data_IF_795059606935
#
_entry.id   IF_795059606935
#
_cell.length_a   1.000
_cell.length_b   1.000
_cell.length_c   1.000
_cell.angle_alpha   90.00
_cell.angle_beta   90.00
_cell.angle_gamma   90.00
#
_symmetry.space_group_name_H-M   'P 1'
#
loop_
_entity.id
_entity.type
_entity.pdbx_description
1 polymer ?
#
# COMPACT_ATOMS: atom_id res chain seq x y z
N UNK A 1 57.91 -38.32 -24.85
CA UNK A 1 56.47 -37.91 -25.30
C UNK A 1 55.95 -37.53 -23.50
N UNK A 2 55.28 -36.39 -23.28
CA UNK A 2 54.26 -36.52 -22.01
C UNK A 2 53.11 -35.92 -22.82
N UNK A 3 51.70 -36.39 -22.71
CA UNK A 3 50.42 -35.96 -23.13
C UNK A 3 49.99 -35.09 -22.17
N UNK A 4 50.13 -33.81 -22.25
CA UNK A 4 49.13 -32.88 -21.94
C UNK A 4 47.25 -32.88 -21.87
N UNK A 5 47.07 -33.73 -20.59
CA UNK A 5 44.92 -33.80 -20.27
C UNK A 5 44.85 -31.81 -20.74
N UNK A 6 44.22 -31.73 -21.20
CA UNK A 6 43.32 -30.39 -21.29
C UNK A 6 42.13 -30.71 -20.85
N UNK A 7 41.86 -30.59 -19.26
CA UNK A 7 40.68 -30.18 -18.47
C UNK A 7 39.99 -29.19 -18.76
N UNK A 8 38.91 -29.58 -20.30
CA UNK A 8 37.48 -28.09 -20.00
C UNK A 8 36.72 -28.33 -19.23
N UNK A 9 36.77 -27.27 -18.34
CA UNK A 9 35.73 -27.16 -17.58
C UNK A 9 34.50 -26.17 -18.23
N UNK A 10 33.46 -27.23 -18.40
CA UNK A 10 32.14 -26.81 -18.80
C UNK A 10 31.32 -26.53 -17.71
N UNK A 11 31.96 -25.02 -17.75
CA UNK A 11 30.86 -24.07 -16.95
C UNK A 11 29.15 -24.04 -17.41
N UNK A 12 28.71 -24.70 -17.29
CA UNK A 12 26.79 -24.94 -16.86
C UNK A 12 26.55 -23.60 -16.57
N UNK A 13 26.34 -22.54 -17.53
CA UNK A 13 25.49 -21.34 -16.70
C UNK A 13 23.88 -21.74 -17.15
N UNK A 14 23.75 -22.30 -15.76
CA UNK A 14 22.17 -22.31 -15.47
C UNK A 14 21.64 -20.91 -15.90
N UNK A 15 20.92 -20.77 -17.13
CA UNK A 15 20.10 -19.57 -17.75
C UNK A 15 19.07 -19.81 -16.82
N UNK A 16 19.07 -18.85 -15.90
CA UNK A 16 17.82 -18.36 -15.18
C UNK A 16 16.88 -17.37 -16.47
N UNK A 17 15.74 -18.37 -16.58
CA UNK A 17 14.67 -18.14 -17.32
C UNK A 17 14.32 -16.89 -16.70
N UNK A 18 14.89 -15.38 -16.87
CA UNK A 18 14.00 -14.32 -16.50
C UNK A 18 12.98 -14.53 -17.21
N UNK A 19 11.91 -14.38 -16.10
CA UNK A 19 10.42 -14.26 -16.72
C UNK A 19 10.58 -12.77 -17.39
N UNK A 20 9.84 -13.27 -18.86
CA UNK A 20 9.65 -12.20 -19.76
C UNK A 20 8.58 -11.29 -18.99
N UNK A 21 8.46 -10.06 -18.13
CA UNK A 21 7.49 -9.70 -17.60
C UNK A 21 6.92 -8.58 -18.94
N UNK A 22 6.10 -9.78 -19.63
CA UNK A 22 5.37 -9.06 -20.98
C UNK A 22 4.60 -7.61 -20.52
N UNK A 23 3.99 -7.62 -19.13
CA UNK A 23 3.38 -6.24 -19.02
C UNK A 23 4.18 -5.26 -18.69
N UNK A 24 3.40 -4.20 -18.84
CA UNK A 24 4.10 -3.05 -18.54
C UNK A 24 3.73 -2.48 -16.52
N UNK A 25 4.88 -1.83 -16.26
CA UNK A 25 5.23 -1.48 -15.04
C UNK A 25 5.07 -0.09 -14.62
N UNK A 26 4.52 0.11 -13.54
CA UNK A 26 4.28 1.67 -12.97
C UNK A 26 4.85 1.83 -11.51
N UNK A 27 6.13 2.68 -11.40
CA UNK A 27 6.51 2.77 -10.55
C UNK A 27 6.14 4.28 -9.60
N UNK A 28 6.18 4.23 -8.41
CA UNK A 28 6.08 5.56 -7.71
C UNK A 28 7.49 6.20 -7.25
N UNK A 29 7.95 7.23 -7.48
CA UNK A 29 8.77 7.87 -6.47
C UNK A 29 8.00 8.81 -5.85
N UNK A 30 8.36 8.98 -4.46
CA UNK A 30 7.91 9.48 -3.19
C UNK A 30 8.69 10.11 -2.15
N UNK A 31 8.51 11.37 -2.45
CA UNK A 31 9.79 12.69 -2.02
C UNK A 31 8.97 13.54 -0.34
N UNK A 32 9.52 13.71 0.34
CA UNK A 32 9.47 14.97 1.08
C UNK A 32 10.10 15.77 2.16
N UNK A 33 10.25 16.44 2.28
CA UNK A 33 10.45 17.62 2.95
C UNK A 33 10.36 18.60 4.32
N UNK A 34 10.87 17.60 5.59
CA UNK A 34 10.00 17.77 6.99
C UNK A 34 8.35 18.15 6.66
N UNK A 35 7.69 16.98 6.36
CA UNK A 35 6.52 17.22 6.01
C UNK A 35 5.88 15.88 6.50
N UNK A 36 4.35 15.89 6.84
CA UNK A 36 3.93 14.49 6.97
C UNK A 36 3.12 14.65 6.20
N UNK A 37 3.57 13.19 5.46
CA UNK A 37 2.77 12.80 3.92
C UNK A 37 2.22 11.64 3.76
N UNK A 38 1.14 11.52 2.54
CA UNK A 38 0.49 10.34 2.53
C UNK A 38 0.52 10.40 0.91
N UNK A 39 0.62 9.10 0.28
CA UNK A 39 0.37 9.26 -1.01
C UNK A 39 -0.62 8.59 -1.17
N UNK A 40 -1.51 8.74 -1.35
CA UNK A 40 -2.84 7.72 -1.82
C UNK A 40 -3.35 7.42 -3.73
N UNK A 41 -3.26 5.85 -3.24
CA UNK A 41 -3.62 5.23 -4.47
C UNK A 41 -4.90 4.58 -4.94
N UNK A 42 -6.08 4.87 -5.40
CA UNK A 42 -7.19 4.31 -5.58
C UNK A 42 -7.82 4.55 -4.02
N UNK A 43 -7.65 5.52 -3.24
CA UNK A 43 -8.09 4.89 -1.71
C UNK A 43 -7.33 4.66 -0.86
N UNK A 44 -6.53 4.02 -1.23
CA UNK A 44 -5.58 3.40 -0.26
C UNK A 44 -4.16 4.09 0.02
N UNK A 45 -4.02 4.59 1.63
CA UNK A 45 -3.12 5.23 1.59
C UNK A 45 -1.58 4.06 1.21
N UNK A 46 -0.86 4.38 0.58
CA UNK A 46 -0.29 3.25 -0.07
C UNK A 46 1.87 3.80 0.43
N UNK A 47 2.05 4.65 0.91
CA UNK A 47 3.01 5.71 1.51
C UNK A 47 2.99 6.61 2.53
N UNK A 48 3.33 6.69 3.38
CA UNK A 48 3.18 7.75 4.30
C UNK A 48 4.38 7.89 5.32
N UNK A 49 4.47 9.10 5.71
CA UNK A 49 5.25 9.21 6.75
C UNK A 49 4.38 9.51 8.49
N UNK A 50 3.88 9.27 8.73
CA UNK A 50 3.10 9.17 9.85
C UNK A 50 3.49 9.07 11.36
N UNK A 51 4.89 7.89 11.28
CA UNK A 51 5.40 7.33 12.37
C UNK A 51 6.82 7.48 12.21
N UNK A 52 7.19 7.92 10.80
CA UNK A 52 8.39 7.79 9.79
C UNK A 52 9.14 8.75 10.63
N UNK A 53 10.65 9.13 9.63
CA UNK A 53 11.43 10.37 9.22
C UNK A 53 10.14 11.08 8.48
N UNK A 54 10.49 12.91 8.74
CA UNK A 54 9.46 13.58 7.94
C UNK A 54 10.48 13.98 6.54
N UNK A 55 11.79 13.43 6.33
CA UNK A 55 12.63 13.74 5.30
C UNK A 55 12.87 12.07 4.92
N UNK A 56 12.11 12.05 3.62
CA UNK A 56 12.47 11.05 2.58
C UNK A 56 12.55 11.07 1.38
N UNK A 57 13.22 10.03 0.47
CA UNK A 57 12.94 9.93 -0.67
C UNK A 57 12.93 8.46 -1.03
N UNK A 58 12.07 8.11 -1.76
CA UNK A 58 12.01 6.65 -1.82
C UNK A 58 10.95 6.27 -3.15
N UNK A 59 10.92 5.34 -3.65
CA UNK A 59 10.57 4.36 -5.24
C UNK A 59 9.71 3.22 -4.86
N UNK A 60 8.91 3.02 -4.91
CA UNK A 60 7.82 1.68 -5.16
C UNK A 60 7.10 1.07 -6.79
N UNK A 61 6.61 0.02 -6.18
CA UNK A 61 5.94 -0.53 -7.84
C UNK A 61 4.21 -0.78 -7.28
N UNK A 62 3.74 -0.25 -7.87
CA UNK A 62 2.52 0.32 -7.49
C UNK A 62 1.32 -0.19 -8.55
N UNK A 63 2.15 -1.10 -9.18
CA UNK A 63 1.41 -1.71 -10.63
C UNK A 63 0.22 -2.74 -10.00
N UNK A 64 0.14 -3.26 -8.99
CA UNK A 64 -0.55 -4.20 -7.70
C UNK A 64 -2.08 -3.49 -7.49
N UNK A 65 -1.51 -2.13 -7.57
CA UNK A 65 -2.62 -1.27 -7.08
C UNK A 65 -3.79 -0.49 -8.15
N UNK A 66 -3.03 -0.68 -9.22
CA UNK A 66 -3.66 0.30 -10.38
C UNK A 66 -4.82 -0.85 -11.02
N UNK A 67 -5.69 -0.74 -11.47
CA UNK A 67 -6.69 -1.61 -12.62
C UNK A 67 -6.41 -0.82 -14.20
N UNK A 68 -6.90 -1.38 -15.25
CA UNK A 68 -6.48 -0.92 -16.51
C UNK A 68 -7.66 0.48 -16.51
N UNK A 69 -7.35 1.24 -17.25
CA UNK A 69 -8.36 2.23 -16.96
C UNK A 69 -7.66 3.46 -15.92
N UNK A 70 -8.63 4.33 -15.54
CA UNK A 70 -8.85 5.29 -14.77
C UNK A 70 -8.49 5.06 -13.16
N UNK A 71 -7.71 5.86 -12.78
CA UNK A 71 -6.82 5.38 -11.45
C UNK A 71 -6.93 6.79 -11.05
N UNK A 72 -6.71 6.71 -9.87
CA UNK A 72 -6.52 8.48 -8.73
C UNK A 72 -5.12 8.02 -8.47
N UNK A 73 -4.54 8.98 -8.18
CA UNK A 73 -3.31 9.36 -7.16
C UNK A 73 -2.96 10.67 -6.52
N UNK A 74 -2.84 11.16 -5.56
CA UNK A 74 -2.96 11.76 -4.45
C UNK A 74 -1.91 12.18 -3.39
N UNK A 75 -1.60 13.24 -3.19
CA UNK A 75 -1.36 13.81 -2.17
C UNK A 75 -2.11 14.07 -0.94
N UNK A 76 -1.55 13.78 0.26
CA UNK A 76 -2.52 14.38 1.30
C UNK A 76 -0.84 14.90 2.36
N UNK A 77 -0.80 16.21 2.48
CA UNK A 77 0.20 17.07 3.69
C UNK A 77 -0.34 17.80 4.64
N UNK A 78 0.22 17.66 5.58
CA UNK A 78 0.12 18.50 6.58
C UNK A 78 2.11 18.59 7.10
N UNK A 79 2.42 19.65 7.09
CA UNK A 79 3.64 20.64 7.62
C UNK A 79 4.12 20.32 9.03
N UNK A 80 5.02 19.06 8.90
CA UNK A 80 5.52 18.51 10.68
C UNK A 80 6.09 19.58 11.09
N UNK A 81 5.68 19.61 12.88
CA UNK A 81 6.21 20.48 13.53
C UNK A 81 7.95 20.10 13.65
N UNK A 82 8.77 21.59 13.18
CA UNK A 82 9.95 21.42 13.56
C UNK A 82 10.29 22.03 14.48
N UNK A 83 11.74 21.66 15.02
CA UNK A 83 12.27 23.00 16.56
C UNK A 83 13.17 23.94 15.15
N UNK A 84 13.63 23.61 14.55
CA UNK A 84 14.38 24.60 13.54
C UNK A 84 12.92 24.71 12.44
N UNK A 85 12.93 26.57 12.29
CA UNK A 85 11.93 27.04 11.28
C UNK A 85 12.28 27.00 10.19
N UNK A 86 11.78 26.02 9.01
CA UNK A 86 12.97 26.01 7.78
C UNK A 86 11.64 26.40 6.30
N UNK A 87 12.45 27.32 5.65
CA UNK A 87 11.97 27.83 4.35
C UNK A 87 10.81 27.49 3.72
N UNK A 88 10.81 25.95 3.64
CA UNK A 88 9.94 25.59 2.55
C UNK A 88 9.83 23.83 2.90
N UNK A 89 8.55 23.33 3.13
CA UNK A 89 7.97 21.69 3.32
C UNK A 89 7.08 21.53 2.52
N UNK A 90 7.67 20.30 1.98
CA UNK A 90 6.77 19.42 0.90
C UNK A 90 6.68 17.95 1.32
N UNK A 91 5.28 17.57 -0.23
CA UNK A 91 5.84 16.24 -0.68
C UNK A 91 5.30 16.32 -2.02
N UNK A 92 6.05 15.35 -2.62
CA UNK A 92 6.10 14.99 -3.99
C UNK A 92 6.22 14.01 -4.30
N UNK A 93 4.94 13.67 -5.31
CA UNK A 93 5.13 12.66 -6.46
C UNK A 93 5.35 12.39 -7.52
N UNK A 94 6.30 11.11 -8.42
CA UNK A 94 6.72 10.90 -9.47
C UNK A 94 6.03 9.93 -10.25
N UNK A 95 4.98 9.64 -10.71
CA UNK A 95 4.88 8.56 -11.51
C UNK A 95 5.56 8.07 -12.61
N UNK A 96 5.90 6.57 -12.92
CA UNK A 96 6.68 6.65 -13.96
C UNK A 96 6.24 5.53 -14.60
N UNK A 97 5.56 4.87 -15.91
CA UNK A 97 5.91 4.16 -17.06
C UNK A 97 6.91 3.46 -17.80
N UNK A 98 7.13 1.79 -17.09
CA UNK A 98 7.91 1.53 -17.85
C UNK A 98 7.61 0.35 -18.70
N UNK A 99 7.28 0.44 -20.11
CA UNK A 99 7.33 -0.68 -21.14
C UNK A 99 8.38 -1.43 -21.13
N UNK A 100 8.54 -2.78 -21.57
CA UNK A 100 9.60 -3.76 -21.80
C UNK A 100 10.53 -3.48 -22.90
N UNK A 101 11.34 -3.23 -23.25
CA UNK A 101 12.38 -2.61 -24.34
C UNK A 101 12.11 -1.03 -24.75
N UNK A 102 11.25 -0.32 -23.99
CA UNK A 102 11.00 1.03 -24.04
C UNK A 102 12.03 1.76 -22.95
N UNK A 103 12.11 3.09 -23.03
CA UNK A 103 12.57 3.99 -22.46
C UNK A 103 11.56 4.32 -21.04
N UNK A 104 11.76 4.39 -20.14
CA UNK A 104 10.88 4.79 -19.00
C UNK A 104 10.01 6.15 -19.36
N UNK A 105 8.94 6.49 -19.10
CA UNK A 105 8.24 7.56 -19.25
C UNK A 105 7.37 8.59 -17.83
N UNK A 106 7.87 9.52 -17.54
CA UNK A 106 7.21 10.32 -16.53
C UNK A 106 5.54 10.44 -17.43
N UNK A 107 4.63 9.86 -16.16
CA UNK A 107 3.02 10.07 -16.34
C UNK A 107 2.18 11.45 -15.64
N UNK A 108 3.18 11.49 -14.78
CA UNK A 108 3.14 12.92 -13.73
C UNK A 108 3.81 13.09 -12.72
N UNK A 109 3.99 14.49 -12.48
CA UNK A 109 4.56 14.79 -11.33
C UNK A 109 3.79 16.22 -10.82
N UNK A 110 4.47 15.96 -9.61
CA UNK A 110 3.02 17.15 -8.67
C UNK A 110 4.03 17.60 -7.19
N UNK A 111 4.14 18.46 -6.66
CA UNK A 111 3.96 18.59 -5.56
C UNK A 111 3.27 19.30 -4.51
N UNK A 112 2.93 19.43 -3.03
CA UNK A 112 2.52 20.40 -2.34
C UNK A 112 3.36 20.71 -1.55
N UNK A 113 3.61 22.20 -1.50
CA UNK A 113 4.63 23.22 -0.61
C UNK A 113 3.52 23.74 0.20
N UNK A 114 4.44 24.29 1.20
CA UNK A 114 4.10 25.11 2.33
C UNK A 114 5.14 26.38 3.03
N UNK A 115 5.05 27.35 2.89
CA UNK A 115 6.08 28.42 3.02
C UNK A 115 6.97 28.07 4.33
N UNK A 116 6.97 27.34 5.44
CA UNK A 116 7.80 27.44 6.11
C UNK A 116 7.62 28.74 7.41
N UNK A 117 6.96 29.81 7.08
CA UNK A 117 6.55 31.03 7.55
C UNK A 117 5.40 31.02 8.72
N UNK A 118 4.34 30.68 7.68
CA UNK A 118 2.51 31.27 7.97
C UNK A 118 2.23 30.38 9.01
N UNK A 119 1.33 30.43 9.40
CA UNK A 119 0.21 29.45 10.88
C UNK A 119 0.18 28.07 9.34
N UNK A 120 0.18 26.58 10.24
CA UNK A 120 -0.28 25.50 9.22
C UNK A 120 -1.72 25.92 8.81
N UNK A 121 -2.55 26.49 9.55
CA UNK A 121 -4.10 26.97 9.23
C UNK A 121 -4.02 28.10 8.45
N UNK A 122 -3.33 28.91 7.72
CA UNK A 122 -3.52 29.57 6.59
C UNK A 122 -3.26 28.44 5.24
N UNK A 123 -4.34 29.14 4.39
CA UNK A 123 -4.60 28.21 2.55
C UNK A 123 -3.26 28.77 2.25
N UNK A 124 -3.29 29.96 2.41
CA UNK A 124 -2.73 30.56 1.30
C UNK A 124 -1.38 30.41 1.37
N UNK A 125 -0.73 29.99 2.49
CA UNK A 125 0.79 29.03 2.59
C UNK A 125 1.38 27.88 2.04
N UNK A 126 0.17 27.19 1.63
CA UNK A 126 0.57 26.16 0.61
C UNK A 126 0.27 26.91 -1.16
N UNK A 127 1.29 25.64 -1.66
CA UNK A 127 1.00 25.63 -2.98
C UNK A 127 0.94 24.42 -3.75
N UNK A 128 -0.05 24.48 -4.42
CA UNK A 128 0.29 22.98 -5.49
C UNK A 128 1.12 23.20 -6.67
N UNK A 129 2.32 22.54 -6.92
CA UNK A 129 3.00 22.73 -7.83
C UNK A 129 2.97 21.27 -8.94
N UNK A 130 2.16 21.90 -10.42
CA UNK A 130 2.21 20.83 -11.16
C UNK A 130 3.60 20.80 -12.17
N UNK A 131 4.62 19.75 -12.05
CA UNK A 131 6.34 19.85 -12.29
C UNK A 131 6.17 19.21 -13.89
N UNK A 132 4.86 18.25 -14.17
CA UNK A 132 5.09 17.19 -15.42
C UNK A 132 3.62 16.66 -15.39
N UNK A 133 3.14 16.81 -16.27
CA UNK A 133 1.84 15.88 -16.70
C UNK A 133 1.84 15.46 -18.10
N UNK A 134 1.03 14.01 -18.48
CA UNK A 134 0.98 13.63 -19.83
C UNK A 134 -0.36 13.26 -19.74
N UNK A 135 -0.82 13.07 -18.77
CA UNK A 135 -2.46 12.66 -18.52
C UNK A 135 -3.57 13.78 -19.21
N UNK A 136 -3.28 15.36 -19.21
CA UNK A 136 -4.29 15.68 -19.78
C UNK A 136 -5.35 16.04 -18.71
N UNK A 137 -5.00 15.71 -17.77
CA UNK A 137 -5.91 15.82 -16.21
C UNK A 137 -5.54 16.92 -15.08
N UNK A 138 -6.59 17.71 -14.68
CA UNK A 138 -5.99 18.68 -14.14
C UNK A 138 -6.10 18.28 -12.60
N UNK A 139 -4.86 19.12 -11.84
CA UNK A 139 -5.00 18.48 -10.14
C UNK A 139 -6.16 19.19 -9.42
N UNK A 140 -6.54 18.48 -8.96
CA UNK A 140 -8.06 18.39 -8.06
C UNK A 140 -7.56 18.72 -6.49
N UNK A 141 -7.36 20.07 -5.88
CA UNK A 141 -7.23 20.50 -5.05
C UNK A 141 -8.34 20.46 -3.91
N UNK A 142 -7.87 19.91 -2.87
CA UNK A 142 -8.99 19.75 -1.38
C UNK A 142 -8.77 19.37 -0.24
N UNK A 143 -9.36 18.96 0.77
CA UNK A 143 -9.00 19.00 2.43
C UNK A 143 -9.22 17.78 2.61
N UNK A 144 -8.38 16.55 3.41
CA UNK A 144 -8.89 15.76 4.31
C UNK A 144 -8.61 15.79 5.92
N UNK A 145 -9.31 15.48 6.32
CA UNK A 145 -9.89 15.88 8.26
C UNK A 145 -10.09 14.13 8.76
N UNK A 146 -9.17 13.40 8.22
CA UNK A 146 -9.41 12.02 8.51
C UNK A 146 -8.57 11.81 9.96
N UNK A 147 -7.12 12.71 9.92
CA UNK A 147 -6.52 11.75 10.35
C UNK A 147 -5.91 13.01 11.96
N UNK A 148 -6.42 12.21 12.86
CA UNK A 148 -6.44 12.46 14.23
C UNK A 148 -5.02 12.27 14.80
N UNK A 149 -4.39 13.02 15.46
CA UNK A 149 -2.41 12.79 16.15
C UNK A 149 -3.09 12.33 17.33
N UNK A 150 -2.54 12.06 17.95
CA UNK A 150 -2.54 11.90 19.83
C UNK A 150 -2.80 13.35 20.59
N UNK A 151 -3.94 13.31 21.21
CA UNK A 151 -3.86 14.36 22.08
C UNK A 151 -4.43 15.31 21.15
N UNK A 152 -4.89 15.45 20.13
CA UNK A 152 -5.67 16.46 19.37
C UNK A 152 -6.89 16.13 19.77
N UNK A 153 -8.16 17.53 20.03
CA UNK A 153 -9.29 17.39 20.38
C UNK A 153 -9.75 16.46 18.98
N UNK A 154 -9.67 17.10 17.77
CA UNK A 154 -10.49 16.96 16.52
C UNK A 154 -9.27 16.49 15.30
N UNK A 155 -9.65 15.70 14.26
CA UNK A 155 -8.71 16.34 13.13
C UNK A 155 -8.73 17.45 12.52
N UNK A 156 -7.37 17.34 12.23
CA UNK A 156 -6.84 18.45 11.13
C UNK A 156 -7.29 18.57 9.68
N UNK A 157 -7.34 19.48 9.12
CA UNK A 157 -7.38 19.76 7.43
C UNK A 157 -6.17 20.06 7.40
N UNK A 158 -5.91 19.00 6.25
CA UNK A 158 -4.61 18.74 5.88
C UNK A 158 -4.79 18.89 3.91
N UNK A 159 -3.93 19.76 3.69
CA UNK A 159 -4.09 20.02 1.85
C UNK A 159 -3.91 18.95 1.18
N UNK A 160 -4.91 18.43 0.25
CA UNK A 160 -4.52 17.26 -1.15
C UNK A 160 -4.46 18.06 -2.52
N UNK A 161 -3.94 17.26 -3.10
CA UNK A 161 -3.65 17.32 -4.43
C UNK A 161 -4.26 16.04 -5.13
N UNK A 162 -4.99 15.29 -6.06
CA UNK A 162 -5.20 14.47 -6.56
C UNK A 162 -5.20 14.56 -8.30
N UNK A 163 -4.51 13.36 -8.82
CA UNK A 163 -4.79 13.24 -10.54
C UNK A 163 -5.28 12.22 -10.43
N UNK A 164 -6.52 12.10 -12.01
CA UNK A 164 -6.57 10.83 -12.30
C UNK A 164 -5.29 10.55 -13.59
N UNK A 165 -4.95 9.48 -13.42
CA UNK A 165 -3.90 8.65 -14.52
C UNK A 165 -4.50 7.42 -15.06
N UNK A 166 -4.14 7.38 -16.21
CA UNK A 166 -4.49 6.15 -17.19
C UNK A 166 -3.27 4.89 -17.72
N UNK A 167 -3.95 4.12 -16.73
CA UNK A 167 -3.14 2.79 -16.49
C UNK A 167 -3.72 1.99 -17.90
N UNK A 168 -2.71 1.00 -18.48
CA UNK A 168 -3.24 0.51 -19.78
C UNK A 168 -1.71 -0.95 -19.25
N UNK A 169 -1.97 -1.71 -20.09
CA UNK A 169 -1.19 -3.15 -20.07
C UNK A 169 -0.59 -3.80 -19.09
N UNK A 170 -1.06 -3.53 -18.16
CA UNK A 170 -1.00 -4.24 -16.67
C UNK A 170 -1.49 -5.50 -16.17
N UNK A 171 -1.07 -6.48 -15.57
CA UNK A 171 -1.95 -7.45 -15.12
C UNK A 171 -3.58 -7.39 -14.88
N UNK A 172 -4.64 -8.55 -15.28
CA UNK A 172 -5.46 -8.28 -14.51
C UNK A 172 -5.89 -8.90 -13.20
N UNK A 173 -6.12 -8.11 -12.18
CA UNK A 173 -6.33 -8.53 -10.90
C UNK A 173 -7.69 -8.95 -10.61
N UNK A 174 -8.23 -10.36 -9.75
CA UNK A 174 -9.11 -10.63 -9.23
C UNK A 174 -10.20 -9.63 -8.82
N UNK A 175 -9.48 -8.66 -8.09
CA UNK A 175 -10.12 -7.16 -7.20
C UNK A 175 -10.98 -6.42 -8.41
N UNK A 176 -10.47 -6.24 -9.23
CA UNK A 176 -10.90 -5.34 -10.30
C UNK A 176 -12.82 -5.85 -10.75
N UNK A 177 -12.52 -7.64 -10.81
CA UNK A 177 -13.93 -7.99 -11.11
C UNK A 177 -14.37 -8.10 -10.65
N UNK A 178 -14.77 -7.55 -8.73
CA UNK A 178 -15.54 -7.46 -7.69
C UNK A 178 -16.50 -6.72 -7.67
N UNK A 179 -17.72 -7.26 -6.59
CA UNK A 179 -18.89 -6.42 -6.76
C UNK A 179 -18.62 -5.46 -6.05
N UNK A 180 -19.11 -4.27 -6.60
CA UNK A 180 -18.75 -3.10 -5.50
C UNK A 180 -19.52 -3.21 -3.90
N UNK A 181 -19.17 -2.73 -2.79
CA UNK A 181 -19.86 -3.00 -1.42
C UNK A 181 -20.34 -1.60 -0.72
N UNK A 182 -21.11 -1.58 -0.36
CA UNK A 182 -21.98 -0.48 0.53
C UNK A 182 -21.38 -0.84 2.23
N UNK A 183 -21.83 0.27 2.90
CA UNK A 183 -21.17 0.36 4.24
C UNK A 183 -22.44 0.04 5.13
N UNK A 184 -22.60 -1.78 5.41
CA UNK A 184 -24.11 -2.13 6.09
C UNK A 184 -23.63 -2.89 7.29
N UNK A 185 -24.75 -3.15 8.07
CA UNK A 185 -24.79 -4.75 9.06
C UNK A 185 -24.24 -5.85 8.69
N UNK A 186 -24.80 -6.39 7.02
CA UNK A 186 -25.02 -7.53 6.47
C UNK A 186 -23.14 -7.87 6.51
N UNK A 187 -22.80 -6.76 5.07
CA UNK A 187 -21.16 -7.03 5.25
C UNK A 187 -20.40 -6.97 6.08
N UNK A 188 -20.75 -6.18 7.41
CA UNK A 188 -19.66 -5.93 8.77
C UNK A 188 -19.53 -7.24 9.83
N UNK A 189 -20.90 -7.91 9.12
CA UNK A 189 -20.98 -8.74 9.84
C UNK A 189 -20.60 -10.14 9.05
N UNK A 190 -20.22 -10.44 7.83
CA UNK A 190 -19.51 -10.90 7.13
C UNK A 190 -17.86 -10.62 7.35
N UNK A 191 -17.81 -9.85 7.00
CA UNK A 191 -16.49 -9.21 7.56
C UNK A 191 -15.92 -10.08 8.87
N UNK A 192 -16.53 -9.56 9.42
CA UNK A 192 -16.10 -10.16 11.41
C UNK A 192 -16.03 -11.47 11.14
N UNK A 193 -16.81 -12.07 10.76
CA UNK A 193 -17.45 -13.78 10.79
C UNK A 193 -16.08 -14.34 10.12
N UNK A 194 -15.25 -13.51 9.06
CA UNK A 194 -13.96 -13.85 8.16
C UNK A 194 -12.94 -13.99 9.02
N UNK A 195 -12.45 -12.51 9.67
CA UNK A 195 -11.38 -12.35 10.79
C UNK A 195 -11.68 -13.28 11.66
N UNK A 196 -12.80 -13.82 12.36
CA UNK A 196 -12.96 -15.05 13.22
C UNK A 196 -12.10 -16.43 12.82
N UNK A 197 -12.62 -16.62 11.55
CA UNK A 197 -12.57 -17.71 11.29
C UNK A 197 -10.87 -17.56 10.92
N UNK A 198 -9.77 -16.51 10.46
CA UNK A 198 -8.56 -16.46 10.19
C UNK A 198 -7.90 -16.33 11.68
N UNK A 199 -8.37 -15.79 12.63
CA UNK A 199 -7.97 -16.11 14.28
C UNK A 199 -7.92 -17.65 14.48
N UNK A 200 -9.06 -18.03 14.16
CA UNK A 200 -9.05 -19.32 14.47
C UNK A 200 -8.62 -20.27 13.98
N UNK A 201 -8.05 -19.95 13.02
CA UNK A 201 -6.52 -20.91 11.88
C UNK A 201 -5.64 -20.89 12.08
N UNK A 202 -5.27 -19.38 12.99
CA UNK A 202 -4.05 -19.03 13.22
C UNK A 202 -3.95 -19.39 14.64
N UNK A 203 -4.83 -19.67 15.64
CA UNK A 203 -4.72 -19.68 16.84
C UNK A 203 -4.30 -21.48 16.82
N UNK A 204 -4.50 -22.22 15.47
CA UNK A 204 -4.45 -24.21 15.37
C UNK A 204 -2.81 -23.87 14.76
N UNK A 205 -2.31 -22.61 14.59
CA UNK A 205 -1.14 -22.85 13.91
C UNK A 205 -1.31 -23.35 12.63
N UNK A 206 -2.13 -23.33 12.17
CA UNK A 206 -2.43 -24.09 10.42
C UNK A 206 -2.64 -23.28 9.42
N UNK A 207 -0.93 -22.29 9.15
CA UNK A 207 -0.35 -21.86 8.26
C UNK A 207 -0.84 -22.55 6.76
N UNK A 208 -0.74 -23.53 6.67
CA UNK A 208 -1.08 -24.34 5.35
C UNK A 208 -3.12 -23.65 4.46
N UNK A 209 -4.14 -23.33 5.54
CA UNK A 209 -5.34 -23.30 5.24
C UNK A 209 -5.27 -21.56 5.21
N UNK A 210 -4.44 -21.00 5.93
CA UNK A 210 -3.86 -19.40 6.23
C UNK A 210 -3.47 -18.89 4.23
N UNK A 211 -2.04 -19.80 4.02
CA UNK A 211 -1.70 -19.29 2.26
C UNK A 211 -2.53 -19.63 1.46
N UNK A 212 -3.62 -20.67 1.51
CA UNK A 212 -4.74 -21.09 0.85
C UNK A 212 -5.63 -20.43 0.45
N UNK A 213 -6.65 -19.95 1.61
CA UNK A 213 -7.32 -18.69 1.91
C UNK A 213 -6.53 -17.01 1.32
N UNK A 214 -5.18 -17.12 1.47
CA UNK A 214 -4.78 -15.73 0.83
C UNK A 214 -4.21 -16.31 -0.77
N UNK A 215 -4.20 -17.48 -1.21
CA UNK A 215 -3.60 -17.81 -2.23
C UNK A 215 -4.09 -16.88 -3.55
N UNK A 216 -5.24 -16.01 -3.88
CA UNK A 216 -5.28 -14.52 -4.39
C UNK A 216 -3.85 -13.62 -5.14
N UNK A 217 -4.05 -12.90 -3.35
CA UNK A 217 -3.34 -11.94 -3.27
C UNK A 217 -1.55 -12.58 -3.49
N UNK A 218 -1.69 -13.92 -2.74
CA UNK A 218 0.42 -14.29 -3.13
C UNK A 218 0.17 -14.60 -4.94
N UNK A 219 -0.50 -15.12 -5.63
CA UNK A 219 -1.03 -15.12 -6.91
C UNK A 219 -0.60 -13.63 -8.01
N UNK A 220 -1.24 -13.13 -7.53
CA UNK A 220 -1.44 -11.46 -8.13
C UNK A 220 0.04 -11.19 -7.68
N UNK A 221 0.70 -10.77 -6.13
CA UNK A 221 1.70 -10.62 -5.68
C UNK A 221 3.11 -10.80 -6.44
N UNK A 222 3.41 -12.10 -6.69
CA UNK A 222 4.11 -12.78 -7.68
C UNK A 222 3.67 -12.27 -9.64
N UNK A 223 2.74 -12.23 -9.72
CA UNK A 223 2.53 -11.64 -10.86
C UNK A 223 3.25 -10.23 -11.17
N UNK A 224 3.21 -9.38 -10.51
CA UNK A 224 3.56 -7.80 -10.35
C UNK A 224 5.19 -8.19 -9.75
N UNK A 225 5.67 -9.12 -9.21
CA UNK A 225 7.02 -9.65 -8.95
C UNK A 225 7.79 -10.58 -9.20
N UNK A 226 7.62 -11.48 -10.61
CA UNK A 226 7.88 -12.34 -10.69
C UNK A 226 9.70 -13.32 -10.15
N UNK A 227 10.47 -11.99 -9.28
CA UNK A 227 11.79 -12.42 -8.68
C UNK A 227 11.26 -12.71 -7.54
N UNK A 228 9.78 -13.12 -6.72
CA UNK A 228 9.72 -13.61 -5.49
C UNK A 228 8.79 -14.85 -5.81
N UNK A 229 8.95 -15.83 -5.05
CA UNK A 229 7.87 -17.04 -5.33
C UNK A 229 6.68 -16.28 -4.18
N UNK A 230 5.69 -17.45 -4.14
CA UNK A 230 4.77 -17.29 -3.18
C UNK A 230 4.79 -17.67 -1.89
N UNK A 231 5.87 -18.35 -1.43
CA UNK A 231 6.56 -18.93 -0.23
C UNK A 231 7.14 -17.54 0.74
N UNK A 232 8.25 -17.00 -0.31
CA UNK A 232 8.85 -15.79 0.25
C UNK A 232 7.79 -14.84 0.06
N UNK A 233 7.01 -14.79 -0.62
CA UNK A 233 6.09 -13.23 -0.23
C UNK A 233 5.45 -13.44 0.74
N UNK A 234 5.12 -14.63 1.20
CA UNK A 234 4.00 -15.00 2.46
C UNK A 234 4.98 -14.87 3.61
N UNK A 235 6.05 -15.70 3.67
CA UNK A 235 6.94 -15.34 4.81
C UNK A 235 7.23 -13.64 4.82
N UNK A 236 7.42 -12.56 3.87
CA UNK A 236 7.54 -11.75 3.63
C UNK A 236 6.50 -10.67 4.85
N UNK A 237 5.35 -11.79 4.89
CA UNK A 237 4.22 -10.67 5.73
C UNK A 237 4.46 -10.88 7.16
N UNK A 238 5.63 -11.53 7.51
CA UNK A 238 5.97 -11.84 8.96
C UNK A 238 4.84 -11.95 9.89
N UNK A 239 3.86 -12.60 9.34
CA UNK A 239 2.57 -13.86 10.19
C UNK A 239 3.56 -14.56 11.00
N UNK A 240 4.70 -15.90 10.41
CA UNK A 240 5.23 -16.43 10.94
C UNK A 240 6.06 -15.98 12.30
N UNK A 241 6.84 -14.95 12.20
CA UNK A 241 7.60 -14.18 12.96
C UNK A 241 6.66 -14.13 14.37
N UNK A 242 5.53 -13.14 13.73
CA UNK A 242 4.62 -12.79 14.92
C UNK A 242 4.03 -14.23 15.68
N UNK A 243 3.91 -15.68 15.37
CA UNK A 243 3.32 -16.30 15.80
C UNK A 243 4.39 -17.12 16.73
N UNK A 244 5.67 -16.91 15.89
CA UNK A 244 7.13 -17.11 17.47
C UNK A 244 6.98 -16.94 18.36
N UNK A 245 6.90 -15.61 18.03
CA UNK A 245 7.48 -14.21 19.13
C UNK A 245 6.28 -13.92 19.83
N UNK A 246 5.04 -14.03 19.36
CA UNK A 246 3.52 -13.29 20.11
C UNK A 246 2.63 -14.13 20.40
N UNK A 247 1.66 -12.96 21.10
CA UNK A 247 0.43 -13.99 21.33
C UNK A 247 -0.78 -13.24 20.44
N UNK A 248 -1.65 -14.06 19.80
CA UNK A 248 -2.57 -13.88 19.11
C UNK A 248 -3.61 -13.78 19.59
N UNK A 249 -4.46 -12.17 19.67
CA UNK A 249 -5.70 -11.37 20.28
C UNK A 249 -6.98 -12.42 19.82
N UNK A 250 -7.74 -13.78 20.52
CA UNK A 250 -8.44 -14.32 20.21
C UNK A 250 -10.02 -13.95 19.81
N UNK A 251 -9.54 -12.93 20.82
CA UNK A 251 -11.53 -12.15 20.85
C UNK A 251 -11.36 -10.55 20.88
N UNK A 252 -11.27 -10.05 19.41
CA UNK A 252 -11.16 -8.42 19.23
C UNK A 252 -12.35 -8.20 19.88
N UNK A 253 -12.04 -6.75 20.29
CA UNK A 253 -13.20 -6.29 20.90
C UNK A 253 -14.31 -5.53 19.02
N UNK A 254 -14.91 -6.17 18.31
CA UNK A 254 -15.34 -5.47 17.44
C UNK A 254 -16.04 -4.22 17.27
N UNK A 255 -16.71 -3.81 18.23
CA UNK A 255 -17.01 -2.21 18.66
C UNK A 255 -15.78 -1.00 18.64
N UNK A 256 -14.83 -1.48 18.26
CA UNK A 256 -13.37 -0.36 17.73
C UNK A 256 -13.26 -0.29 16.41
N UNK A 257 -14.08 -1.15 15.67
CA UNK A 257 -13.05 -1.98 14.27
C UNK A 257 -14.47 -1.09 13.25
N UNK A 258 -14.17 -0.55 12.38
CA UNK A 258 -15.17 0.43 11.21
C UNK A 258 -14.79 -0.78 10.12
N UNK A 259 -15.67 -0.27 8.72
CA UNK A 259 -15.33 -0.85 7.22
C UNK A 259 -14.72 0.18 6.99
N UNK A 260 -13.68 -0.19 6.01
CA UNK A 260 -13.02 0.87 5.09
C UNK A 260 -13.02 0.09 3.92
N UNK A 261 -13.27 1.17 3.01
CA UNK A 261 -13.35 0.76 1.46
C UNK A 261 -12.56 1.21 0.83
N UNK A 262 -11.86 0.75 -0.65
CA UNK A 262 -10.76 1.51 -1.47
C UNK A 262 -11.16 0.89 -2.52
N UNK A 263 -10.47 1.07 -3.56
CA UNK A 263 -10.34 0.32 -5.21
C UNK A 263 -11.79 0.67 -5.69
N UNK A 264 -12.75 1.88 -5.76
CA UNK A 264 -13.99 1.87 -5.85
C UNK A 264 -15.11 0.67 -5.34
N UNK A 265 -14.90 1.12 -3.85
CA UNK A 265 -15.42 0.15 -2.75
C UNK A 265 -15.56 -0.99 -3.28
N UNK A 266 -14.53 -1.75 -4.23
CA UNK A 266 -14.74 -3.46 -4.36
C UNK A 266 -13.58 -4.14 -3.54
N UNK A 267 -12.43 -3.28 -2.58
CA UNK A 267 -11.34 -3.79 -1.90
C UNK A 267 -11.94 -3.03 -0.46
N UNK A 268 -12.29 -4.06 0.36
CA UNK A 268 -12.29 -3.21 1.84
C UNK A 268 -11.98 -4.18 2.87
N UNK A 269 -11.74 -3.48 4.11
CA UNK A 269 -11.25 -4.22 5.46
C UNK A 269 -11.78 -3.94 7.16
N UNK A 270 -11.41 -4.31 7.84
CA UNK A 270 -12.04 -4.22 9.10
C UNK A 270 -10.40 -3.62 10.02
N UNK A 271 -10.80 -2.27 10.26
CA UNK A 271 -9.84 -1.08 11.10
C UNK A 271 -10.54 -0.37 12.02
N UNK A 272 -9.25 0.19 13.10
CA UNK A 272 -9.85 1.17 13.86
C UNK A 272 -9.54 2.19 13.27
N UNK A 273 -9.01 2.26 12.40
CA UNK A 273 -8.80 3.47 12.19
C UNK A 273 -7.96 3.61 10.67
N UNK A 274 -8.39 4.75 9.37
CA UNK A 274 -8.32 4.65 7.58
C UNK A 274 -6.51 4.54 7.74
N UNK A 275 -6.02 5.43 8.67
CA UNK A 275 -4.75 5.46 8.11
C UNK A 275 -3.38 4.64 8.77
N UNK A 276 -3.58 3.64 9.38
CA UNK A 276 -2.67 3.05 10.23
C UNK A 276 -3.14 1.55 9.46
N UNK A 277 -4.78 1.62 9.19
CA UNK A 277 -5.57 0.31 8.88
C UNK A 277 -5.64 -0.77 9.56
N UNK A 278 -5.18 -0.20 11.75
CA UNK A 278 -5.24 -1.37 12.66
C UNK A 278 -6.17 -2.42 12.33
N UNK A 279 -5.50 -3.29 11.99
CA UNK A 279 -6.56 -4.92 12.01
C UNK A 279 -6.98 -5.28 13.66
N UNK A 280 -7.95 -6.32 13.38
CA UNK A 280 -8.52 -7.06 14.35
C UNK A 280 -7.79 -8.39 14.71
N UNK A 281 -6.58 -8.84 13.78
CA UNK A 281 -5.87 -9.59 13.61
C UNK A 281 -4.04 -9.20 14.19
N UNK A 282 -4.08 -9.36 15.73
CA UNK A 282 -2.69 -8.72 16.27
C UNK A 282 -2.15 -9.92 17.30
N UNK A 283 -0.61 -9.58 17.51
CA UNK A 283 -0.21 -10.09 17.76
C UNK A 283 0.74 -9.35 18.90
N UNK A 284 0.65 -9.82 20.44
CA UNK A 284 1.72 -8.88 21.48
C UNK A 284 2.76 -10.18 22.01
N UNK A 285 3.68 -9.25 22.74
CA UNK A 285 4.52 -10.26 23.58
C UNK A 285 4.25 -10.29 24.62
N UNK A 286 5.19 -11.22 25.58
CA UNK A 286 4.55 -11.19 26.75
C UNK A 286 4.72 -10.29 27.83
N UNK A 287 5.33 -9.13 27.22
CA UNK A 287 5.02 -7.65 28.49
C UNK A 287 3.42 -6.67 27.80
N UNK A 288 3.36 -7.71 26.87
CA UNK A 288 1.99 -6.76 26.40
C UNK A 288 2.11 -5.94 25.25
N UNK A 289 3.37 -5.50 24.72
CA UNK A 289 4.00 -4.92 24.02
C UNK A 289 3.40 -5.14 22.83
N UNK A 290 2.95 -4.20 21.47
CA UNK A 290 2.63 -4.49 20.11
C UNK A 290 3.46 -5.56 19.20
N UNK A 291 3.50 -6.80 18.95
CA UNK A 291 4.38 -6.56 18.15
C UNK A 291 4.33 -6.92 16.67
N UNK A 292 2.70 -7.31 16.05
CA UNK A 292 2.41 -7.30 14.39
C UNK A 292 0.61 -7.58 14.37
N UNK A 293 0.60 -6.55 13.33
CA UNK A 293 -1.03 -6.49 12.93
C UNK A 293 -0.86 -7.09 11.41
N UNK A 294 -1.63 -8.54 11.05
CA UNK A 294 -1.81 -8.71 9.52
C UNK A 294 -3.05 -8.12 9.40
N UNK A 295 -2.79 -6.99 8.39
CA UNK A 295 -3.94 -6.41 7.46
C UNK A 295 -4.72 -6.92 6.22
N UNK A 296 -5.46 -7.78 6.73
CA UNK A 296 -5.74 -8.59 5.23
C UNK A 296 -6.98 -7.66 4.30
N UNK A 297 -7.18 -7.41 3.06
CA UNK A 297 -8.06 -6.87 2.30
C UNK A 297 -9.01 -7.79 1.48
N UNK A 298 -10.02 -7.97 1.51
CA UNK A 298 -10.72 -8.87 1.12
C UNK A 298 -11.92 -7.70 -0.18
N UNK A 299 -12.51 -8.96 -1.03
CA UNK A 299 -14.02 -8.40 -2.21
C UNK A 299 -14.49 -9.17 -2.23
N UNK A 300 -15.81 -8.37 -2.58
CA UNK A 300 -16.59 -9.77 -2.66
C UNK A 300 -16.98 -10.10 -4.58
N UNK A 301 -16.18 -11.46 -4.45
CA UNK A 301 -16.00 -12.14 -6.04
C UNK A 301 -17.47 -13.22 -6.07
N UNK A 302 -18.57 -13.29 -6.93
CA UNK A 302 -18.57 -14.21 -7.46
C UNK A 302 -20.04 -14.74 -6.28
N UNK A 303 -20.19 -13.30 -5.18
CA UNK A 303 -20.95 -13.89 -4.26
C UNK A 303 -20.24 -13.99 -2.74
N UNK A 304 -19.09 -14.57 -3.06
CA UNK A 304 -18.73 -14.80 -1.55
C UNK A 304 -17.05 -14.05 -1.55
N UNK A 305 -17.11 -13.66 -0.25
CA UNK A 305 -15.78 -12.54 0.16
C UNK A 305 -14.37 -13.46 0.63
N UNK A 306 -13.50 -13.14 -0.44
CA UNK A 306 -11.98 -13.75 -0.66
C UNK A 306 -11.09 -12.24 -0.21
N UNK A 307 -10.34 -13.21 0.10
CA UNK A 307 -8.92 -12.46 0.55
C UNK A 307 -7.91 -11.65 -0.74
N UNK A 308 -7.85 -10.55 -0.81
CA UNK A 308 -7.28 -10.04 -2.15
C UNK A 308 -6.23 -9.49 -2.22
N UNK A 309 -5.48 -8.74 -1.10
CA UNK A 309 -4.73 -8.30 -1.08
C UNK A 309 -4.14 -8.26 0.81
#
# INVERSE_FOLDING_TARGET
>A
MLKKFLLISLFLFSSYTVANMDNTQYSVYFKTEYGVCLLKINEVIYLDTLTGPKTISTGADMTGWLENGENDVGLIFYPARTKVQYDKKYCEVKIVKKVPGQQEKIITNFKITFDGKSERSDKSAYSVVDISDTTGNKLMEGTYNKIKFDNDPAPKDWITAVRKINASNIPEWAWTKATPQENNANLRNQLISAYQGLITDLSKNDLRTIKRKYSIALEEYVKSNPSYSKDEFFSSIGIEDAMANGTLVLHPDWSKYNVYFYQKDRVFCLAMDEGKRNSPIRFYDSNGDFVFAWNPFFSMINGKLVLVR
#
